data_IF_484215075566
#
_entry.id   IF_484215075566
#
_cell.length_a   1.000
_cell.length_b   1.000
_cell.length_c   1.000
_cell.angle_alpha   90.00
_cell.angle_beta   90.00
_cell.angle_gamma   90.00
#
_symmetry.space_group_name_H-M   'P 1'
#
loop_
_entity.id
_entity.type
_entity.pdbx_description
1 polymer ?
#
# COMPACT_ATOMS: atom_id res chain seq x y z
N UNK A 1 -12.24 22.78 -32.50
CA UNK A 1 -12.35 21.64 -32.04
C UNK A 1 -12.59 21.54 -30.89
N UNK A 2 -13.60 21.63 -29.50
CA UNK A 2 -13.70 21.50 -28.14
C UNK A 2 -12.90 20.74 -27.28
N UNK A 3 -11.76 21.85 -26.66
CA UNK A 3 -11.04 21.02 -25.67
C UNK A 3 -11.35 20.48 -24.55
N UNK A 4 -11.04 19.44 -24.47
CA UNK A 4 -11.25 18.30 -23.42
C UNK A 4 -10.88 18.75 -21.85
N UNK A 5 -11.83 19.32 -21.00
CA UNK A 5 -10.53 19.45 -19.85
C UNK A 5 -11.25 18.12 -18.73
N UNK A 6 -9.85 18.12 -17.78
CA UNK A 6 -9.82 16.65 -16.65
C UNK A 6 -10.15 17.31 -15.45
N UNK A 7 -11.11 16.67 -14.72
CA UNK A 7 -11.65 16.69 -13.69
C UNK A 7 -10.77 16.62 -12.49
N UNK A 8 -9.99 17.46 -11.71
CA UNK A 8 -9.47 17.80 -10.54
C UNK A 8 -9.33 16.34 -9.62
N UNK A 9 -10.90 16.44 -9.30
CA UNK A 9 -11.26 15.28 -8.17
C UNK A 9 -10.79 13.93 -8.64
N UNK A 10 -11.47 13.65 -10.06
CA UNK A 10 -11.74 12.05 -10.30
C UNK A 10 -10.99 12.41 -11.70
N UNK A 11 -9.87 12.99 -12.25
CA UNK A 11 -9.24 12.30 -13.33
C UNK A 11 -10.19 12.28 -14.70
N UNK A 12 -10.90 12.37 -14.35
CA UNK A 12 -12.06 12.12 -15.64
C UNK A 12 -12.12 13.59 -16.57
N UNK A 13 -11.97 12.86 -18.04
CA UNK A 13 -11.86 13.54 -19.57
C UNK A 13 -13.48 14.43 -19.23
N UNK A 14 -13.56 15.55 -19.13
CA UNK A 14 -15.05 16.25 -19.61
C UNK A 14 -15.11 16.86 -20.76
N UNK A 15 -16.22 16.87 -21.25
CA UNK A 15 -16.44 18.01 -22.80
C UNK A 15 -16.46 19.33 -22.25
N UNK A 16 -15.95 20.14 -22.57
CA UNK A 16 -15.57 21.78 -22.62
C UNK A 16 -17.42 22.01 -22.25
N UNK A 17 -17.77 22.96 -21.38
CA UNK A 17 -19.09 23.73 -21.08
C UNK A 17 -19.80 22.99 -19.89
N UNK A 18 -19.50 21.98 -19.32
CA UNK A 18 -20.18 21.32 -18.27
C UNK A 18 -19.59 21.86 -16.56
N UNK A 19 -20.77 22.24 -15.81
CA UNK A 19 -21.13 23.07 -14.69
C UNK A 19 -20.43 22.04 -13.70
N UNK A 20 -20.57 20.69 -14.00
CA UNK A 20 -20.32 19.68 -13.15
C UNK A 20 -19.56 18.04 -13.84
N UNK A 21 -18.69 17.60 -12.75
CA UNK A 21 -18.33 16.57 -13.20
C UNK A 21 -19.11 15.60 -13.22
N UNK A 22 -19.68 14.82 -14.44
CA UNK A 22 -20.60 13.49 -14.74
C UNK A 22 -19.99 12.13 -13.65
N UNK A 23 -19.14 12.23 -13.51
CA UNK A 23 -18.42 11.47 -13.19
C UNK A 23 -18.35 11.54 -10.91
N UNK A 24 -18.29 12.30 -10.15
CA UNK A 24 -18.03 12.66 -9.15
C UNK A 24 -18.69 13.63 -8.38
N UNK A 25 -19.63 14.14 -9.58
CA UNK A 25 -20.48 15.33 -9.44
C UNK A 25 -20.13 16.72 -8.54
N UNK A 26 -18.50 16.67 -9.12
CA UNK A 26 -17.80 18.28 -8.05
C UNK A 26 -18.05 19.39 -9.62
N UNK A 27 -18.05 20.57 -8.52
CA UNK A 27 -18.26 21.88 -9.36
C UNK A 27 -17.14 22.20 -10.39
N UNK A 28 -16.96 22.04 -11.43
CA UNK A 28 -16.03 22.40 -12.17
C UNK A 28 -16.12 23.90 -12.63
N UNK A 29 -15.10 24.32 -11.60
CA UNK A 29 -14.78 25.77 -11.84
C UNK A 29 -13.82 26.25 -12.35
N UNK A 30 -13.89 27.12 -13.92
CA UNK A 30 -12.76 27.46 -14.41
C UNK A 30 -11.32 28.10 -12.98
N UNK A 31 -10.30 27.85 -13.15
CA UNK A 31 -9.10 28.12 -12.69
C UNK A 31 -9.47 30.25 -12.55
N UNK A 32 -9.03 30.46 -11.82
CA UNK A 32 -9.02 32.30 -12.06
C UNK A 32 -7.84 32.06 -12.73
N UNK A 33 -7.62 32.86 -13.78
CA UNK A 33 -6.56 33.24 -14.51
C UNK A 33 -5.07 34.26 -13.80
N UNK A 34 -6.18 34.46 -12.71
CA UNK A 34 -4.69 35.55 -11.84
C UNK A 34 -3.56 34.18 -11.16
N UNK A 35 -4.35 32.83 -10.64
CA UNK A 35 -3.90 32.02 -9.82
C UNK A 35 -2.94 31.35 -10.97
N UNK A 36 -3.27 31.30 -12.23
CA UNK A 36 -2.90 30.33 -13.15
C UNK A 36 -1.14 31.40 -13.27
N UNK A 37 -1.09 32.36 -13.47
CA UNK A 37 0.05 32.48 -13.55
C UNK A 37 0.69 33.28 -12.69
N UNK A 38 0.13 33.48 -11.08
CA UNK A 38 1.31 33.29 -10.15
C UNK A 38 2.09 31.87 -10.03
N UNK A 39 1.15 30.87 -10.41
CA UNK A 39 1.90 29.48 -10.09
C UNK A 39 2.68 29.04 -11.52
N UNK A 40 2.94 29.83 -12.54
CA UNK A 40 3.91 29.68 -13.42
C UNK A 40 5.10 30.33 -13.00
N UNK A 41 4.99 31.60 -12.38
CA UNK A 41 5.94 32.21 -12.34
C UNK A 41 6.72 32.02 -11.06
N UNK A 42 6.07 31.23 -9.97
CA UNK A 42 7.38 30.69 -8.63
C UNK A 42 7.57 29.03 -9.30
N UNK A 43 7.25 28.55 -10.40
CA UNK A 43 8.10 27.43 -10.95
C UNK A 43 8.95 27.60 -11.53
N UNK A 44 9.20 28.98 -12.64
CA UNK A 44 10.12 28.87 -13.17
C UNK A 44 11.25 29.91 -12.57
N UNK A 45 10.80 30.01 -11.36
CA UNK A 45 11.97 30.89 -10.05
C UNK A 45 12.61 29.61 -9.30
N UNK A 46 11.76 28.40 -9.25
CA UNK A 46 12.33 27.43 -8.87
C UNK A 46 12.98 26.46 -9.61
N UNK A 47 12.82 26.38 -10.80
CA UNK A 47 13.79 25.55 -11.44
C UNK A 47 15.17 25.97 -11.81
N UNK A 48 15.02 27.34 -12.51
CA UNK A 48 16.60 28.32 -12.02
C UNK A 48 17.13 28.05 -10.85
N UNK A 49 16.33 28.30 -9.91
CA UNK A 49 17.18 28.39 -8.62
C UNK A 49 18.30 26.62 -7.99
N UNK A 50 17.27 25.57 -8.69
CA UNK A 50 17.87 23.98 -8.98
C UNK A 50 18.66 24.29 -9.58
N UNK A 51 18.43 24.52 -10.82
CA UNK A 51 19.78 24.23 -12.12
C UNK A 51 21.02 25.27 -11.96
N UNK A 52 21.17 25.71 -11.21
CA UNK A 52 22.06 26.59 -10.80
C UNK A 52 22.97 25.91 -9.58
N UNK A 53 22.19 25.24 -8.29
CA UNK A 53 22.90 24.60 -7.70
C UNK A 53 23.07 23.02 -7.86
N UNK A 54 22.84 22.67 -9.30
CA UNK A 54 23.22 21.32 -9.80
C UNK A 54 24.32 21.67 -10.88
N UNK A 55 24.62 22.91 -11.62
CA UNK A 55 26.03 22.84 -12.29
C UNK A 55 26.87 23.46 -10.87
N UNK A 56 27.06 24.18 -9.76
CA UNK A 56 27.77 24.20 -8.85
C UNK A 56 28.60 22.72 -8.23
N UNK A 57 27.57 22.00 -7.90
CA UNK A 57 27.92 20.45 -7.37
C UNK A 57 28.78 19.96 -8.53
N UNK A 58 27.98 19.72 -10.02
CA UNK A 58 28.89 18.75 -10.73
C UNK A 58 30.16 19.65 -10.85
N UNK A 59 30.73 20.90 -10.57
CA UNK A 59 31.62 21.60 -10.89
C UNK A 59 32.86 21.06 -10.58
N UNK A 60 32.68 21.15 -8.61
CA UNK A 60 33.02 20.64 -7.27
C UNK A 60 32.99 19.08 -7.40
N UNK A 61 32.53 18.27 -8.17
CA UNK A 61 32.66 16.84 -8.59
C UNK A 61 33.62 16.75 -9.41
N UNK A 62 33.93 17.81 -10.55
CA UNK A 62 34.76 17.49 -10.92
C UNK A 62 36.02 18.07 -10.46
N UNK A 63 36.05 18.80 -9.94
CA UNK A 63 37.38 19.26 -9.21
C UNK A 63 38.01 18.37 -8.15
N UNK A 64 37.15 17.39 -7.75
CA UNK A 64 37.68 16.44 -6.94
C UNK A 64 38.13 15.20 -7.48
N UNK A 65 37.74 14.96 -8.79
CA UNK A 65 37.90 13.80 -9.44
C UNK A 65 39.78 14.03 -9.84
N UNK A 66 40.73 13.77 -8.92
CA UNK A 66 41.85 13.54 -9.31
C UNK A 66 42.26 12.12 -10.48
N UNK A 67 43.61 12.58 -10.89
CA UNK A 67 43.89 11.35 -12.07
C UNK A 67 43.55 9.59 -11.39
N UNK A 68 42.71 8.87 -12.34
CA UNK A 68 42.64 7.42 -11.83
C UNK A 68 43.58 6.93 -11.88
N UNK A 69 44.10 5.99 -10.95
CA UNK A 69 45.30 4.98 -11.15
C UNK A 69 44.23 3.52 -11.33
N UNK A 70 45.04 2.94 -12.92
CA UNK A 70 44.36 1.50 -13.25
C UNK A 70 45.10 0.74 -11.94
N UNK A 71 44.15 -0.33 -11.57
CA UNK A 71 44.27 -1.19 -10.82
C UNK A 71 43.39 -2.47 -12.20
N UNK A 72 44.13 -3.43 -12.22
CA UNK A 72 43.81 -4.77 -13.23
C UNK A 72 43.27 -5.57 -12.11
N UNK A 73 42.13 -6.49 -12.33
CA UNK A 73 41.51 -7.17 -11.60
C UNK A 73 42.53 -8.83 -11.40
N UNK A 74 42.84 -9.35 -9.99
CA UNK A 74 43.26 -10.12 -9.91
C UNK A 74 42.05 -11.44 -9.60
N UNK A 75 41.68 -12.44 -10.47
CA UNK A 75 40.99 -13.63 -10.35
C UNK A 75 41.10 -14.51 -8.82
N UNK A 76 39.68 -14.71 -8.23
CA UNK A 76 40.36 -15.90 -6.80
C UNK A 76 39.10 -16.47 -6.92
N UNK A 77 39.29 -17.43 -6.93
CA UNK A 77 38.93 -18.75 -7.29
C UNK A 77 38.02 -19.26 -6.23
N UNK A 78 36.47 -19.51 -6.41
CA UNK A 78 35.49 -20.37 -5.09
C UNK A 78 36.38 -21.22 -4.50
N UNK A 79 35.95 -21.75 -3.62
CA UNK A 79 35.15 -23.23 -3.57
C UNK A 79 33.72 -23.36 -2.19
N UNK A 80 33.18 -24.40 -2.76
CA UNK A 80 32.57 -25.29 -2.12
C UNK A 80 31.34 -24.98 -1.35
N UNK A 81 30.20 -25.14 -1.68
CA UNK A 81 28.82 -25.46 -1.06
C UNK A 81 29.49 -26.59 -0.20
N UNK A 82 28.19 -26.51 1.12
CA UNK A 82 27.65 -27.65 1.63
C UNK A 82 26.01 -27.48 1.85
N UNK A 83 25.33 -28.37 1.08
CA UNK A 83 24.05 -28.21 1.34
C UNK A 83 23.42 -29.15 3.05
N UNK A 84 22.34 -28.66 2.92
CA UNK A 84 21.17 -29.33 3.90
C UNK A 84 21.57 -29.42 5.38
N UNK A 85 20.69 -28.04 5.79
CA UNK A 85 19.75 -28.68 6.71
C UNK A 85 18.24 -27.81 6.78
N UNK A 86 17.33 -28.58 5.71
CA UNK A 86 16.05 -27.74 6.41
C UNK A 86 15.28 -28.11 7.44
N UNK A 87 15.42 -27.47 8.15
CA UNK A 87 14.75 -27.70 9.51
C UNK A 87 13.76 -27.11 9.32
N UNK A 88 12.32 -27.93 8.94
CA UNK A 88 10.81 -27.31 9.00
C UNK A 88 10.50 -26.33 10.16
N UNK A 89 10.85 -25.21 10.13
CA UNK A 89 9.83 -24.63 11.15
C UNK A 89 8.27 -24.54 11.32
N UNK A 90 7.93 -24.71 12.48
CA UNK A 90 6.04 -25.00 12.26
C UNK A 90 5.64 -23.63 11.38
N UNK A 91 4.79 -24.14 10.51
CA UNK A 91 3.87 -23.15 9.96
C UNK A 91 3.53 -22.11 11.11
N UNK A 92 3.71 -20.96 11.63
CA UNK A 92 3.11 -19.57 11.82
C UNK A 92 1.97 -19.65 10.99
N UNK A 93 0.67 -19.84 11.51
CA UNK A 93 -0.62 -19.74 10.97
C UNK A 93 -0.22 -17.88 10.39
N UNK A 94 -0.05 -17.27 9.44
CA UNK A 94 -0.15 -16.05 8.59
C UNK A 94 -1.82 -15.63 8.82
N UNK A 95 -2.31 -14.98 9.64
CA UNK A 95 -2.91 -14.61 9.33
C UNK A 95 -3.99 -13.86 7.87
N UNK A 96 -4.28 -14.24 7.07
CA UNK A 96 -4.61 -13.98 5.82
C UNK A 96 -4.69 -12.38 6.47
N UNK A 97 -3.67 -11.73 5.17
CA UNK A 97 -3.77 -10.41 5.10
C UNK A 97 -5.34 -10.45 4.04
N UNK A 98 -5.82 -10.75 4.42
CA UNK A 98 -7.18 -11.60 3.70
C UNK A 98 -8.30 -10.26 4.64
N UNK A 99 -8.29 -9.30 5.01
CA UNK A 99 -9.51 -8.22 5.58
C UNK A 99 -9.90 -7.99 3.97
N UNK A 100 -11.18 -8.55 3.96
CA UNK A 100 -12.51 -8.81 3.09
C UNK A 100 -12.32 -7.72 1.77
N UNK A 101 -11.17 -8.70 0.92
CA UNK A 101 -10.83 -7.63 -0.36
C UNK A 101 -11.80 -7.46 -1.25
N UNK A 102 -13.02 -7.59 -0.75
CA UNK A 102 -14.33 -7.87 -1.87
C UNK A 102 -14.36 -6.51 -2.11
N UNK A 103 -14.25 -5.55 -1.55
CA UNK A 103 -14.79 -3.81 -1.65
C UNK A 103 -13.58 -3.36 -2.68
N UNK A 104 -12.10 -3.61 -2.45
CA UNK A 104 -11.59 -2.84 -3.32
C UNK A 104 -10.51 -3.80 -4.47
N UNK A 105 -10.93 -4.89 -4.68
CA UNK A 105 -10.40 -5.00 -6.21
C UNK A 105 -10.63 -4.16 -7.28
N UNK A 106 -12.03 -3.74 -7.46
CA UNK A 106 -12.54 -2.64 -8.55
C UNK A 106 -11.84 -1.99 -9.06
N UNK A 107 -11.18 -0.92 -8.12
CA UNK A 107 -10.95 -0.12 -8.45
C UNK A 107 -9.05 -0.43 -9.84
N UNK A 108 -8.89 -1.09 -9.86
CA UNK A 108 -7.75 -1.17 -10.51
C UNK A 108 -7.55 -1.83 -11.45
N UNK A 109 -8.43 -2.88 -11.70
CA UNK A 109 -9.20 -3.70 -13.34
C UNK A 109 -9.85 -2.58 -14.31
N UNK A 110 -9.05 -2.87 -15.49
CA UNK A 110 -10.44 -2.47 -16.73
C UNK A 110 -11.68 -3.51 -16.38
N UNK A 111 -12.90 -2.83 -16.23
CA UNK A 111 -14.09 -3.58 -15.89
C UNK A 111 -14.75 -3.87 -16.71
N UNK A 112 -14.25 -3.09 -18.33
CA UNK A 112 -14.75 -3.72 -19.16
C UNK A 112 -13.73 -4.99 -20.27
N UNK A 113 -12.69 -5.62 -19.63
CA UNK A 113 -11.84 -6.05 -20.14
C UNK A 113 -12.25 -7.55 -20.01
N UNK A 114 -12.07 -8.52 -20.69
CA UNK A 114 -12.43 -10.35 -20.80
C UNK A 114 -11.68 -10.87 -18.95
N UNK A 115 -10.01 -10.34 -19.13
CA UNK A 115 -9.69 -10.61 -18.02
C UNK A 115 -10.28 -9.98 -16.87
N UNK A 116 -10.18 -8.78 -16.54
CA UNK A 116 -10.99 -8.62 -15.67
C UNK A 116 -12.41 -9.21 -15.24
N UNK A 117 -12.87 -9.33 -15.90
CA UNK A 117 -14.03 -10.50 -16.01
C UNK A 117 -13.43 -11.92 -15.50
N UNK A 118 -12.54 -12.50 -16.28
CA UNK A 118 -12.63 -13.66 -15.60
C UNK A 118 -11.68 -13.54 -13.76
N UNK A 119 -10.96 -12.32 -13.62
CA UNK A 119 -10.29 -11.87 -12.57
C UNK A 119 -11.75 -12.38 -11.33
N UNK A 120 -12.71 -11.43 -11.79
CA UNK A 120 -13.57 -10.74 -10.65
C UNK A 120 -14.35 -12.48 -10.32
N UNK A 121 -14.18 -13.32 -11.88
CA UNK A 121 -15.35 -15.08 -11.40
C UNK A 121 -14.06 -16.02 -10.71
N UNK A 122 -12.65 -15.25 -9.97
CA UNK A 122 -11.97 -16.34 -9.62
C UNK A 122 -10.96 -16.87 -10.68
N UNK A 123 -11.57 -16.45 -11.78
CA UNK A 123 -10.64 -17.42 -13.09
C UNK A 123 -9.58 -16.85 -13.03
N UNK A 124 -8.17 -17.30 -12.73
CA UNK A 124 -6.94 -16.50 -12.37
C UNK A 124 -6.21 -16.90 -13.97
N UNK A 125 -6.91 -18.71 -14.10
CA UNK A 125 -5.52 -18.51 -15.45
C UNK A 125 -6.38 -17.91 -16.76
N UNK A 126 -7.52 -17.91 -16.76
CA UNK A 126 -8.25 -16.76 -17.97
C UNK A 126 -7.61 -15.60 -17.99
N UNK A 127 -7.50 -14.72 -16.75
CA UNK A 127 -7.03 -13.42 -16.46
C UNK A 127 -5.96 -13.70 -17.10
N UNK A 128 -4.86 -14.35 -16.53
CA UNK A 128 -3.42 -14.23 -16.75
C UNK A 128 -3.79 -14.17 -18.25
N UNK A 129 -3.63 -14.97 -19.15
CA UNK A 129 -4.23 -15.39 -20.17
C UNK A 129 -4.65 -14.20 -21.18
N UNK A 130 -5.85 -13.42 -20.79
CA UNK A 130 -5.92 -12.22 -21.21
C UNK A 130 -5.13 -11.37 -21.01
N UNK A 131 -4.62 -11.26 -20.11
CA UNK A 131 -3.40 -9.68 -19.61
C UNK A 131 -1.94 -10.59 -20.23
N UNK A 132 -1.69 -11.45 -20.47
CA UNK A 132 -0.59 -11.48 -21.13
C UNK A 132 -1.01 -11.34 -22.68
N UNK A 133 -1.59 -11.89 -22.94
CA UNK A 133 -1.98 -11.14 -24.84
C UNK A 133 -2.63 -9.79 -24.81
N UNK A 134 -3.01 -9.14 -23.72
CA UNK A 134 -2.87 -7.24 -24.05
C UNK A 134 -1.16 -6.60 -23.32
N UNK A 135 -0.62 -7.08 -22.80
CA UNK A 135 0.64 -6.67 -22.80
C UNK A 135 1.61 -7.26 -24.20
N UNK A 136 1.76 -8.44 -24.44
CA UNK A 136 2.15 -8.70 -25.74
C UNK A 136 1.64 -7.78 -27.03
N UNK A 137 0.19 -7.58 -27.09
CA UNK A 137 -0.09 -6.48 -27.97
C UNK A 137 0.24 -4.72 -27.53
N UNK A 138 0.27 -4.95 -26.42
CA UNK A 138 0.69 -3.27 -26.20
C UNK A 138 1.63 -3.50 -24.74
N UNK A 139 2.98 -3.40 -25.02
CA UNK A 139 3.81 -3.46 -24.07
C UNK A 139 4.31 -2.12 -23.01
N UNK A 140 3.87 -1.07 -23.87
CA UNK A 140 3.65 -0.25 -22.75
C UNK A 140 2.31 0.16 -22.22
N UNK A 141 1.19 -0.52 -22.42
CA UNK A 141 -0.19 -1.05 -21.49
C UNK A 141 0.41 -0.84 -19.69
N UNK A 142 0.65 0.74 -19.08
CA UNK A 142 0.73 0.25 -17.60
C UNK A 142 -0.08 -0.51 -16.94
N UNK A 143 -1.56 0.16 -17.18
CA UNK A 143 -3.06 -0.75 -16.95
C UNK A 143 -2.76 -2.42 -17.22
N UNK A 144 -2.78 -2.89 -18.00
CA UNK A 144 -2.39 -3.95 -18.07
C UNK A 144 -1.21 -4.91 -17.69
N UNK A 145 -0.12 -3.96 -17.27
CA UNK A 145 1.29 -4.32 -16.74
C UNK A 145 0.40 -4.76 -15.08
N UNK A 146 -0.24 -3.91 -14.81
CA UNK A 146 -0.40 -3.51 -13.41
C UNK A 146 -1.84 -4.90 -12.99
N UNK A 147 -2.34 -4.74 -14.07
CA UNK A 147 -2.72 -6.36 -13.56
C UNK A 147 -2.82 -7.64 -13.61
N UNK A 148 -1.51 -7.38 -14.75
CA UNK A 148 -1.13 -9.09 -15.16
C UNK A 148 -0.35 -9.74 -14.06
N UNK A 149 0.25 -8.07 -12.75
CA UNK A 149 1.25 -8.53 -11.41
C UNK A 149 0.17 -9.07 -10.81
N UNK A 150 -1.19 -7.96 -10.43
CA UNK A 150 -2.38 -8.81 -9.49
C UNK A 150 -2.90 -9.89 -9.78
N UNK A 151 -3.16 -10.34 -11.25
CA UNK A 151 -3.39 -11.69 -11.14
C UNK A 151 -2.31 -12.84 -10.71
N UNK A 152 -0.65 -12.55 -11.17
CA UNK A 152 0.42 -13.53 -10.61
C UNK A 152 0.42 -13.69 -8.72
N UNK A 153 -0.11 -12.24 -8.48
CA UNK A 153 -0.24 -12.38 -6.59
C UNK A 153 -1.37 -13.14 -6.35
N UNK A 154 -2.36 -13.12 -6.85
CA UNK A 154 -3.69 -14.27 -6.61
C UNK A 154 -3.67 -15.45 -7.21
N UNK A 155 -2.20 -15.71 -7.89
CA UNK A 155 -1.71 -17.19 -8.30
C UNK A 155 -0.63 -17.61 -7.23
N UNK A 156 -0.41 -16.84 -6.23
CA UNK A 156 0.64 -16.99 -5.23
C UNK A 156 1.77 -17.20 -6.31
N UNK A 157 2.47 -16.76 -7.31
CA UNK A 157 3.71 -16.24 -7.78
C UNK A 157 3.69 -14.79 -7.69
N UNK A 158 4.02 -13.98 -6.44
CA UNK A 158 4.61 -13.00 -6.30
C UNK A 158 5.81 -12.60 -6.60
N UNK A 159 7.14 -13.28 -6.09
CA UNK A 159 7.98 -13.17 -7.60
C UNK A 159 7.78 -12.52 -8.62
N UNK A 160 7.08 -13.15 -9.58
CA UNK A 160 6.87 -12.96 -10.87
C UNK A 160 6.46 -11.85 -11.42
N UNK A 161 5.16 -11.09 -10.21
CA UNK A 161 4.46 -9.75 -10.30
C UNK A 161 5.49 -8.73 -10.41
N UNK A 162 6.61 -8.41 -9.70
CA UNK A 162 7.44 -7.34 -9.15
C UNK A 162 7.47 -6.66 -10.44
N UNK A 163 8.53 -7.21 -11.25
CA UNK A 163 8.88 -6.55 -13.28
C UNK A 163 7.35 -6.05 -13.18
N UNK A 164 6.69 -6.57 -13.62
CA UNK A 164 5.13 -6.04 -14.27
C UNK A 164 4.51 -4.48 -13.69
N UNK A 165 4.94 -4.51 -11.91
CA UNK A 165 4.51 -3.64 -11.19
C UNK A 165 5.29 -2.46 -11.55
N UNK A 166 7.11 -2.75 -11.83
CA UNK A 166 7.77 -2.06 -11.63
C UNK A 166 7.89 -1.08 -13.29
N UNK A 167 7.51 -1.84 -13.97
CA UNK A 167 7.44 -1.47 -15.61
C UNK A 167 5.97 -0.64 -15.54
N UNK A 168 5.14 -0.84 -14.87
CA UNK A 168 3.99 -0.27 -14.75
C UNK A 168 4.02 1.30 -14.46
N UNK A 169 5.12 0.83 -13.37
CA UNK A 169 5.21 2.60 -12.56
C UNK A 169 6.26 2.95 -13.32
N UNK A 170 7.15 2.65 -14.23
CA UNK A 170 8.23 3.71 -15.50
C UNK A 170 7.38 4.09 -16.25
N UNK A 171 6.21 3.59 -16.52
CA UNK A 171 4.81 3.92 -17.77
C UNK A 171 4.58 5.58 -16.98
N UNK A 172 4.15 5.23 -16.00
CA UNK A 172 2.70 5.97 -15.08
C UNK A 172 3.64 6.03 -13.76
N UNK A 173 4.42 7.25 -13.43
CA UNK A 173 5.31 6.59 -11.83
C UNK A 173 4.35 7.49 -10.87
N UNK A 174 3.25 8.24 -11.14
CA UNK A 174 2.21 8.96 -10.19
C UNK A 174 0.80 8.31 -10.07
N UNK A 175 1.21 6.86 -10.51
CA UNK A 175 -0.27 6.20 -9.78
C UNK A 175 -0.38 5.10 -8.86
N UNK A 176 -1.05 6.14 -8.08
CA UNK A 176 -0.65 5.37 -6.20
C UNK A 176 -1.05 3.70 -6.26
N UNK A 177 -2.19 3.73 -7.57
CA UNK A 177 -2.72 2.47 -6.98
C UNK A 177 -1.27 0.94 -7.39
N UNK A 178 -0.65 1.72 -8.53
CA UNK A 178 0.38 1.19 -8.89
C UNK A 178 1.37 0.83 -8.18
N UNK A 179 1.85 1.95 -7.02
CA UNK A 179 2.26 1.72 -5.93
C UNK A 179 1.94 0.98 -4.80
N UNK A 180 0.87 1.13 -4.38
CA UNK A 180 -0.04 0.15 -3.55
C UNK A 180 0.01 -1.58 -4.32
N UNK A 181 -0.05 -1.70 -5.12
CA UNK A 181 0.20 -3.01 -5.84
C UNK A 181 1.36 -3.65 -5.36
N UNK A 182 2.42 -2.71 -5.72
CA UNK A 182 4.20 -3.23 -5.76
C UNK A 182 4.34 -3.30 -4.36
N UNK A 183 3.91 -2.26 -3.45
CA UNK A 183 3.92 -2.33 -2.30
C UNK A 183 3.05 -3.76 -1.76
N UNK A 184 2.29 -3.89 -1.53
CA UNK A 184 1.71 -5.41 -1.06
C UNK A 184 2.54 -6.44 -1.42
N UNK A 185 3.14 -6.51 -2.81
CA UNK A 185 3.47 -7.92 -3.61
C UNK A 185 4.84 -8.04 -2.57
N UNK A 186 5.93 -6.52 -2.24
CA UNK A 186 6.66 -6.44 -1.67
C UNK A 186 6.55 -7.02 0.36
N UNK A 187 5.05 -6.93 0.78
CA UNK A 187 4.94 -7.15 1.82
C UNK A 187 4.68 -8.54 2.21
N UNK A 188 4.19 -9.14 0.89
CA UNK A 188 4.29 -10.80 0.62
C UNK A 188 5.02 -11.48 0.74
N UNK A 189 6.60 -10.73 0.55
CA UNK A 189 7.77 -11.29 -0.01
C UNK A 189 8.65 -10.99 1.55
N UNK A 190 7.90 -10.32 2.58
CA UNK A 190 8.65 -9.93 3.75
C UNK A 190 9.67 -8.73 3.63
N UNK A 191 9.99 -8.01 2.57
CA UNK A 191 10.54 -7.39 2.18
C UNK A 191 10.14 -5.97 2.83
N UNK A 192 10.06 -5.96 4.20
CA UNK A 192 8.78 -4.62 4.32
C UNK A 192 9.55 -3.30 4.52
N UNK A 193 11.13 -3.32 3.85
CA UNK A 193 11.40 -1.87 4.05
C UNK A 193 10.43 -1.40 2.90
N UNK A 194 11.34 -1.83 1.76
CA UNK A 194 10.51 -1.47 0.42
C UNK A 194 9.11 -1.03 0.08
N UNK A 195 8.39 -2.29 0.89
CA UNK A 195 6.96 -2.53 0.98
C UNK A 195 6.56 -0.77 1.46
N UNK A 196 7.44 -0.32 2.77
CA UNK A 196 6.90 0.90 3.26
C UNK A 196 7.10 1.87 2.83
N UNK A 197 8.02 1.91 2.18
CA UNK A 197 8.54 3.16 1.32
C UNK A 197 7.47 3.46 -0.12
N UNK A 198 6.91 2.14 -0.84
CA UNK A 198 6.20 2.43 -1.86
C UNK A 198 4.37 2.74 -1.43
N UNK A 199 4.22 1.98 0.28
CA UNK A 199 2.71 2.36 0.81
C UNK A 199 3.19 3.90 0.86
N UNK A 200 4.23 4.67 1.61
CA UNK A 200 4.40 5.60 1.58
C UNK A 200 4.46 6.67 0.32
N UNK A 201 4.44 6.08 -0.44
CA UNK A 201 5.03 6.95 -2.10
C UNK A 201 3.23 7.01 -2.58
N UNK A 202 2.73 5.29 -2.37
CA UNK A 202 0.89 5.56 -2.31
C UNK A 202 0.20 6.82 -1.56
N UNK A 203 0.52 6.92 -0.55
CA UNK A 203 -0.44 7.53 0.18
C UNK A 203 -0.22 9.22 0.14
N UNK A 204 1.34 9.45 -0.20
CA UNK A 204 1.69 10.84 -0.79
C UNK A 204 0.64 11.44 -2.50
N UNK A 205 0.88 10.33 -2.95
CA UNK A 205 -0.43 10.41 -4.10
C UNK A 205 -2.00 10.33 -3.69
N UNK A 206 -2.49 10.14 -2.64
CA UNK A 206 -3.25 9.73 -2.19
C UNK A 206 -3.39 9.82 -0.87
N UNK A 207 -3.77 10.71 0.09
CA UNK A 207 -3.84 10.33 1.34
C UNK A 207 -5.10 10.26 1.74
N UNK A 208 -5.76 10.36 1.28
CA UNK A 208 -7.56 10.14 1.76
C UNK A 208 -7.62 8.40 1.74
N UNK A 209 -6.68 7.56 1.36
CA UNK A 209 -7.30 6.31 0.92
C UNK A 209 -6.87 5.71 2.48
N UNK A 210 -7.57 5.04 3.46
CA UNK A 210 -7.98 4.39 4.32
C UNK A 210 -6.95 3.09 4.35
N UNK A 211 -7.22 2.19 2.91
CA UNK A 211 -6.34 0.99 3.00
C UNK A 211 -5.21 1.21 3.01
N UNK A 212 -4.92 2.20 1.64
CA UNK A 212 -3.12 2.21 1.95
C UNK A 212 -2.46 2.45 3.22
N UNK A 213 -3.08 3.70 3.93
CA UNK A 213 -2.91 3.80 5.02
C UNK A 213 -2.84 2.36 6.07
N UNK A 214 -3.72 1.91 6.31
CA UNK A 214 -3.74 0.49 7.27
C UNK A 214 -2.71 -0.51 6.69
N UNK A 215 -2.66 -0.40 5.59
CA UNK A 215 -1.33 -1.68 5.12
C UNK A 215 -0.17 -1.03 5.26
N UNK A 216 -0.07 0.46 5.40
CA UNK A 216 1.56 1.20 5.55
C UNK A 216 1.50 0.56 7.24
N UNK A 217 0.22 0.90 8.06
CA UNK A 217 0.52 0.60 9.44
C UNK A 217 0.52 -0.86 9.71
N UNK A 218 0.12 -2.30 9.02
CA UNK A 218 0.47 -3.14 8.98
C UNK A 218 1.86 -3.79 8.74
N UNK A 219 2.60 -3.10 7.66
CA UNK A 219 4.17 -3.20 7.05
C UNK A 219 4.91 -2.88 8.26
N UNK A 220 4.31 -1.58 8.97
CA UNK A 220 5.29 -0.58 10.20
C UNK A 220 5.22 -1.35 11.06
N UNK A 221 4.07 -2.16 11.57
CA UNK A 221 3.69 -3.39 13.01
C UNK A 221 5.01 -4.50 12.39
N UNK A 222 5.09 -5.07 11.44
CA UNK A 222 5.83 -5.95 10.89
C UNK A 222 7.25 -5.78 10.33
N UNK A 223 7.44 -4.87 10.34
CA UNK A 223 9.22 -4.31 10.29
C UNK A 223 9.64 -4.07 12.15
N UNK A 224 8.75 -3.81 12.92
CA UNK A 224 8.27 -3.79 14.49
C UNK A 224 8.89 -2.33 14.61
N UNK A 225 8.35 -1.54 13.68
CA UNK A 225 7.98 0.48 13.81
C UNK A 225 6.77 0.37 14.63
N UNK A 226 6.25 0.12 16.08
CA UNK A 226 5.23 -0.37 16.50
C UNK A 226 4.36 1.57 16.58
N UNK A 227 5.88 2.40 16.94
CA UNK A 227 5.29 3.76 17.06
C UNK A 227 5.04 4.25 15.71
N UNK A 228 5.81 4.46 14.88
CA UNK A 228 5.03 4.77 13.54
C UNK A 228 3.69 3.93 13.01
N UNK A 229 3.51 2.29 13.30
CA UNK A 229 2.36 1.96 13.12
C UNK A 229 0.67 2.54 13.69
N UNK A 230 1.39 3.12 15.16
CA UNK A 230 -0.16 3.36 15.65
C UNK A 230 -0.56 4.52 15.14
N UNK A 231 0.24 6.04 14.95
CA UNK A 231 0.21 6.80 14.10
C UNK A 231 -0.85 6.37 12.95
N UNK A 232 -0.79 5.24 11.89
CA UNK A 232 -1.15 4.95 10.61
C UNK A 232 -2.11 4.62 11.37
N UNK A 233 -2.40 3.92 12.25
CA UNK A 233 -3.50 2.89 12.42
C UNK A 233 -4.38 4.29 13.19
N UNK A 234 -4.44 4.94 13.74
CA UNK A 234 -4.96 6.06 13.74
C UNK A 234 -5.53 7.13 13.12
N UNK A 235 -4.90 7.41 11.96
CA UNK A 235 -4.98 7.68 10.91
C UNK A 235 -6.27 6.96 9.95
N UNK A 236 -6.21 6.11 9.73
CA UNK A 236 -7.11 4.80 9.44
C UNK A 236 -8.23 5.04 9.92
N UNK A 237 -8.29 4.80 10.98
CA UNK A 237 -9.57 5.26 12.12
C UNK A 237 -10.08 6.14 12.08
N UNK A 238 -9.58 7.26 11.48
CA UNK A 238 -10.20 8.70 11.31
C UNK A 238 -11.30 8.16 9.76
N UNK A 239 -9.84 7.81 9.16
CA UNK A 239 -10.61 7.86 7.66
C UNK A 239 -11.77 7.12 7.57
N UNK A 240 -11.91 5.84 8.70
CA UNK A 240 -13.00 4.79 8.38
C UNK A 240 -13.17 4.94 9.95
N UNK A 241 -14.14 4.60 10.82
CA UNK A 241 -14.59 4.96 11.75
C UNK A 241 -14.82 3.40 12.37
N UNK A 242 -16.05 3.09 11.02
CA UNK A 242 -16.78 1.81 11.43
C UNK A 242 -16.02 0.31 11.05
N UNK A 243 -14.45 0.37 10.59
CA UNK A 243 -13.95 -0.75 10.36
C UNK A 243 -13.30 -1.16 11.59
N UNK A 244 -13.38 -2.15 12.30
CA UNK A 244 -12.91 -2.86 13.83
C UNK A 244 -11.48 -3.43 13.74
N UNK A 245 -11.71 -3.79 12.33
CA UNK A 245 -10.07 -4.37 12.15
C UNK A 245 -8.90 -3.52 12.45
N UNK A 246 -9.15 -2.56 12.18
CA UNK A 246 -7.88 -0.90 12.67
C UNK A 246 -7.61 -0.71 14.17
N UNK A 247 -9.07 -1.02 14.52
CA UNK A 247 -8.51 -0.86 16.33
C UNK A 247 -7.90 -2.38 17.17
N UNK A 248 -8.57 -3.96 16.20
CA UNK A 248 -7.57 -4.39 16.98
C UNK A 248 -6.11 -4.86 16.53
N UNK A 249 -5.90 -3.98 15.22
CA UNK A 249 -4.33 -3.99 14.87
C UNK A 249 -3.57 -2.97 15.57
N UNK A 250 -4.69 -1.73 16.07
CA UNK A 250 -4.15 -0.87 16.93
C UNK A 250 -3.29 -1.26 18.59
N UNK A 251 -4.61 -1.96 18.79
CA UNK A 251 -4.56 -2.73 20.15
C UNK A 251 -2.73 -3.64 20.63
N UNK A 252 -2.83 -4.63 19.50
CA UNK A 252 -1.61 -5.23 19.00
C UNK A 252 -0.28 -4.37 18.72
N UNK A 253 -0.18 -3.16 18.60
CA UNK A 253 0.56 -3.07 18.48
C UNK A 253 1.01 -1.67 19.41
N UNK A 254 0.04 -1.42 20.41
CA UNK A 254 0.21 -0.81 21.83
C UNK A 254 0.63 -1.53 22.98
N UNK A 255 0.23 -3.03 22.33
CA UNK A 255 0.83 -3.74 23.58
C UNK A 255 2.79 -4.28 23.13
N UNK A 256 3.14 -4.37 21.95
CA UNK A 256 4.42 -3.95 21.78
C UNK A 256 5.21 -2.94 22.35
N UNK A 257 4.87 -1.74 22.32
CA UNK A 257 5.09 -0.18 23.21
C UNK A 257 4.77 -0.59 25.18
N UNK A 258 4.26 -1.93 25.12
CA UNK A 258 3.94 -1.91 26.84
C UNK A 258 2.78 -0.80 27.09
N UNK A 259 2.27 -0.09 26.20
CA UNK A 259 1.11 0.35 26.98
C UNK A 259 -0.32 -0.19 26.77
N UNK A 260 -0.22 -0.75 28.16
CA UNK A 260 -0.96 -1.73 28.31
C UNK A 260 -2.72 -1.38 28.33
N UNK A 261 -2.65 0.22 28.92
CA UNK A 261 -4.46 0.91 29.50
C UNK A 261 -4.35 0.86 28.28
N UNK A 262 -3.75 1.65 26.97
CA UNK A 262 -4.10 2.14 25.75
C UNK A 262 -4.72 0.72 24.95
N UNK A 263 -3.57 -0.23 25.26
CA UNK A 263 -4.14 -1.33 24.04
C UNK A 263 -5.53 -2.04 24.35
N UNK A 264 -5.69 -1.81 26.64
CA UNK A 264 -7.27 -2.38 26.25
C UNK A 264 -8.43 -1.59 25.87
N UNK A 265 -7.82 -0.51 25.75
CA UNK A 265 -8.84 0.77 25.54
C UNK A 265 -9.51 1.02 23.83
N UNK A 266 -7.92 0.13 22.95
CA UNK A 266 -8.57 -0.14 21.40
C UNK A 266 -9.23 -1.78 21.16
N UNK A 267 -8.86 -2.54 22.30
CA UNK A 267 -10.03 -3.72 22.25
C UNK A 267 -10.91 -3.73 23.22
N UNK A 268 -11.39 -2.90 23.54
CA UNK A 268 -12.55 -2.46 23.97
C UNK A 268 -13.77 -2.24 23.00
N UNK A 269 -13.09 -0.77 22.22
CA UNK A 269 -13.76 -0.54 20.91
C UNK A 269 -13.43 -1.34 20.13
N UNK A 270 -12.88 -2.22 19.60
CA UNK A 270 -12.82 -3.43 18.61
C UNK A 270 -14.20 -4.22 19.02
N UNK A 271 -14.39 -4.57 20.33
CA UNK A 271 -15.70 -5.26 20.77
C UNK A 271 -17.24 -4.81 20.28
N UNK A 272 -16.87 -3.15 21.08
CA UNK A 272 -18.18 -2.64 20.88
C UNK A 272 -18.81 -2.49 19.11
N UNK A 273 -17.52 -2.76 17.96
CA UNK A 273 -17.96 -2.71 16.88
C UNK A 273 -18.63 -4.21 16.25
N UNK A 274 -17.47 -5.18 17.18
CA UNK A 274 -17.92 -6.61 16.39
C UNK A 274 -18.08 -7.62 17.72
N UNK A 275 -18.81 -7.07 18.08
CA UNK A 275 -19.05 -8.06 19.43
C UNK A 275 -19.31 -9.59 18.91
N UNK A 276 -19.64 -9.82 18.25
CA UNK A 276 -19.82 -11.20 17.88
C UNK A 276 -18.43 -12.26 17.22
N UNK A 277 -17.51 -11.05 16.79
CA UNK A 277 -16.36 -11.69 16.12
C UNK A 277 -15.89 -13.06 16.28
N UNK A 278 -15.28 -14.00 15.55
CA UNK A 278 -14.54 -15.23 16.10
C UNK A 278 -13.50 -15.15 16.99
N UNK A 279 -12.71 -13.87 17.05
CA UNK A 279 -11.93 -13.80 18.49
C UNK A 279 -12.10 -12.86 19.30
N UNK A 280 -13.72 -12.61 19.52
CA UNK A 280 -14.42 -12.20 20.76
C UNK A 280 -13.86 -12.65 22.21
N UNK A 281 -13.99 -13.54 22.39
CA UNK A 281 -13.75 -14.49 23.53
C UNK A 281 -12.25 -14.20 24.06
N UNK A 282 -11.11 -14.38 23.03
CA UNK A 282 -9.75 -14.66 23.19
C UNK A 282 -9.14 -12.65 23.39
N UNK A 283 -10.16 -11.62 22.85
CA UNK A 283 -9.92 -10.42 22.98
C UNK A 283 -10.54 -9.91 24.58
N UNK A 284 -11.36 -10.47 24.82
CA UNK A 284 -11.94 -10.27 26.20
C UNK A 284 -11.16 -10.86 27.22
N UNK A 285 -10.50 -11.87 26.86
CA UNK A 285 -9.69 -12.46 27.95
C UNK A 285 -8.29 -11.73 28.16
N UNK A 286 -8.09 -11.06 26.89
CA UNK A 286 -6.86 -10.26 26.74
C UNK A 286 -6.76 -9.06 27.60
N UNK A 287 -8.39 -8.81 27.55
CA UNK A 287 -8.29 -6.90 27.77
C UNK A 287 -8.67 -7.34 29.75
N UNK A 288 -9.29 -8.77 29.94
CA UNK A 288 -8.97 -8.72 31.27
C UNK A 288 -7.57 -9.24 32.18
N UNK A 289 -7.25 -9.83 31.35
CA UNK A 289 -5.06 -9.50 31.61
C UNK A 289 -4.83 -8.67 31.79
N UNK A 290 -4.88 -7.44 30.99
CA UNK A 290 -4.45 -6.32 30.85
C UNK A 290 -4.95 -5.59 31.94
N UNK A 291 -6.37 -5.39 32.61
CA UNK A 291 -6.89 -4.57 33.05
C UNK A 291 -6.76 -5.23 34.57
N UNK A 292 -6.29 -6.53 34.69
CA UNK A 292 -6.15 -7.31 35.97
C UNK A 292 -7.75 -7.78 36.57
N UNK A 293 -8.56 -7.32 35.34
CA UNK A 293 -9.86 -8.06 36.00
C UNK A 293 -10.09 -9.16 35.90
N UNK A 294 -10.55 -10.00 36.60
CA UNK A 294 -10.87 -11.38 36.68
C UNK A 294 -11.55 -11.93 35.85
N UNK A 295 -11.37 -12.94 34.79
CA UNK A 295 -12.03 -13.45 33.55
C UNK A 295 -13.70 -13.30 34.10
N UNK A 296 -14.46 -12.94 32.80
CA UNK A 296 -16.33 -12.80 33.52
C UNK A 296 -16.79 -14.77 33.18
N UNK A 297 -16.16 -15.67 32.84
CA UNK A 297 -16.32 -17.04 32.79
C UNK A 297 -15.87 -17.33 34.58
N UNK A 298 -15.65 -17.11 35.46
CA UNK A 298 -15.57 -17.23 36.60
C UNK A 298 -17.11 -17.54 37.58
N UNK A 299 -18.12 -16.50 36.98
CA UNK A 299 -19.17 -16.66 37.66
C UNK A 299 -19.71 -18.10 37.31
N UNK A 300 -19.45 -18.93 37.67
CA UNK A 300 -20.38 -20.39 37.76
C UNK A 300 -22.02 -20.02 38.01
N UNK A 301 -22.78 -20.77 37.67
CA UNK A 301 -24.49 -20.24 38.09
C UNK A 301 -24.69 -20.77 39.62
N UNK A 302 -24.61 -19.76 40.51
CA UNK A 302 -24.59 -20.52 42.06
C UNK A 302 -26.12 -21.27 42.13
N UNK A 303 -25.51 -22.50 42.50
CA UNK A 303 -26.34 -23.89 43.00
C UNK A 303 -27.05 -22.73 43.61
N UNK A 304 -28.56 -22.92 43.19
CA UNK A 304 -29.63 -22.53 44.46
C UNK A 304 -29.77 -23.65 45.06
N UNK A 305 -30.29 -23.99 46.29
CA UNK A 305 -31.10 -24.98 47.10
C UNK A 305 -32.66 -25.20 46.82
#
# INVERSE_FOLDING_TARGET
MARAIICQTCGSKIRAGRKKCPRCRAVLTAPDPKIAAAHSRKLTRAAAIVAGAFALVVIVLWFMRGPAISTTPVAKTAPGDPLTNRRQAPAAASAPLAAKDEGMARPFLDPSGKGAAAYMAGDYATALKQYQEAVTRNPQDAESLSNLGQVLVRMNRVEEALPFFQRALAIVPDRWSYQFNLARALGLLGRMNEAIAAYRRAQQLFPDDYVTTFNLALALHKSGDDAAAVEQYLRAITLQPEDASFRLALGNSLLKLQKRAEAAAAYQEYLKLSPAAPDADTVRAKIAELTGAAPASAIAPGGGL
#
